data_IF_823905569516
#
_entry.id   IF_823905569516
#
_cell.length_a   1.000
_cell.length_b   1.000
_cell.length_c   1.000
_cell.angle_alpha   90.00
_cell.angle_beta   90.00
_cell.angle_gamma   90.00
#
_symmetry.space_group_name_H-M   'P 1'
#
loop_
_entity.id
_entity.type
_entity.pdbx_description
1 polymer ?
#
# COMPACT_ATOMS: atom_id res chain seq x y z
N UNK A 1 -24.63 -16.35 -6.79
CA UNK A 1 -23.05 -16.46 -6.21
C UNK A 1 -23.91 -17.16 -4.95
N UNK A 2 -22.72 -18.59 -4.66
CA UNK A 2 -23.00 -18.98 -3.46
C UNK A 2 -23.36 -18.52 -1.88
N UNK A 3 -24.11 -19.05 -1.13
CA UNK A 3 -24.46 -18.39 0.19
C UNK A 3 -22.79 -18.47 1.02
N UNK A 4 -21.98 -19.19 0.74
CA UNK A 4 -20.54 -19.41 1.15
C UNK A 4 -19.27 -18.55 0.48
N UNK A 5 -19.55 -17.87 -0.40
CA UNK A 5 -18.89 -16.54 -0.96
C UNK A 5 -19.39 -15.20 0.00
N UNK A 6 -21.14 -15.39 0.26
CA UNK A 6 -20.99 -14.28 1.46
C UNK A 6 -20.41 -14.18 2.35
N UNK A 7 -20.93 -15.18 3.10
CA UNK A 7 -19.76 -15.60 4.12
C UNK A 7 -18.66 -15.31 4.56
N UNK A 8 -17.52 -15.60 3.48
CA UNK A 8 -16.56 -15.34 3.44
C UNK A 8 -16.08 -13.67 3.09
N UNK A 9 -16.54 -13.09 2.27
CA UNK A 9 -16.85 -11.43 2.25
C UNK A 9 -16.72 -10.99 3.34
N UNK A 10 -17.89 -11.36 4.15
CA UNK A 10 -18.28 -10.64 5.74
C UNK A 10 -17.55 -11.10 6.56
N UNK A 11 -16.35 -11.64 6.68
CA UNK A 11 -15.85 -12.04 7.88
C UNK A 11 -14.25 -11.33 6.97
N UNK A 12 -13.80 -11.10 6.05
CA UNK A 12 -12.53 -10.20 5.59
C UNK A 12 -13.21 -8.89 5.85
N UNK A 13 -14.52 -8.50 5.53
CA UNK A 13 -14.87 -6.85 5.64
C UNK A 13 -14.87 -6.63 7.29
N UNK A 14 -15.31 -7.34 7.76
CA UNK A 14 -15.68 -7.12 8.97
C UNK A 14 -14.11 -7.51 10.41
N UNK A 15 -13.24 -8.25 9.62
CA UNK A 15 -12.22 -8.10 9.96
C UNK A 15 -10.95 -7.30 9.48
N UNK A 16 -11.26 -6.50 8.51
CA UNK A 16 -10.10 -5.59 7.37
C UNK A 16 -10.90 -4.24 8.25
N UNK A 17 -12.59 -3.98 8.92
CA UNK A 17 -12.33 -2.98 9.26
C UNK A 17 -11.86 -2.97 11.31
N UNK A 18 -12.20 -3.93 11.81
CA UNK A 18 -11.40 -4.52 13.00
C UNK A 18 -9.97 -4.04 13.49
N UNK A 19 -9.00 -4.71 11.91
CA UNK A 19 -7.30 -3.84 11.62
C UNK A 19 -7.69 -2.80 11.62
N UNK A 20 -8.61 -1.41 11.15
CA UNK A 20 -8.80 -0.13 10.19
C UNK A 20 -8.74 0.79 11.97
N UNK A 21 -10.04 -0.41 12.44
CA UNK A 21 -10.14 0.65 13.84
C UNK A 21 -9.30 0.69 15.02
N UNK A 22 -9.07 -0.74 15.33
CA UNK A 22 -8.21 -1.05 16.84
C UNK A 22 -7.02 -1.85 16.45
N UNK A 23 -6.46 -1.89 15.10
CA UNK A 23 -5.07 -2.32 15.07
C UNK A 23 -5.29 -3.97 15.16
N UNK A 24 -3.78 -4.27 15.13
CA UNK A 24 -3.29 -5.95 15.10
C UNK A 24 -3.82 -6.32 16.29
N UNK A 25 -3.49 -5.42 17.35
CA UNK A 25 -3.54 -6.57 18.72
C UNK A 25 -5.33 -6.46 18.99
N UNK A 26 -6.01 -5.68 18.63
CA UNK A 26 -7.65 -5.50 18.42
C UNK A 26 -7.90 -6.66 17.57
N UNK A 27 -7.54 -7.02 16.36
CA UNK A 27 -8.18 -8.05 15.29
C UNK A 27 -7.74 -9.46 15.94
N UNK A 28 -8.47 -10.00 16.10
CA UNK A 28 -8.76 -11.21 17.22
C UNK A 28 -9.92 -12.04 16.22
N UNK A 29 -9.55 -13.78 16.14
CA UNK A 29 -10.41 -14.78 15.38
C UNK A 29 -12.13 -14.01 16.29
N UNK A 30 -11.69 -14.35 17.57
CA UNK A 30 -12.88 -14.59 18.54
C UNK A 30 -13.87 -13.14 18.08
N UNK A 31 -13.31 -11.92 18.06
CA UNK A 31 -13.90 -10.46 17.80
C UNK A 31 -14.14 -10.50 16.48
N UNK A 32 -13.57 -11.27 15.59
CA UNK A 32 -14.10 -11.04 14.12
C UNK A 32 -15.25 -12.16 14.18
N UNK A 33 -15.85 -13.12 14.78
CA UNK A 33 -16.80 -14.21 15.06
C UNK A 33 -17.85 -13.62 15.61
N UNK A 34 -17.73 -12.85 16.80
CA UNK A 34 -18.63 -11.99 16.91
C UNK A 34 -19.44 -10.98 16.63
N UNK A 35 -18.47 -9.98 15.95
CA UNK A 35 -18.87 -8.79 14.94
C UNK A 35 -19.25 -9.15 14.00
N UNK A 36 -18.58 -10.86 13.30
CA UNK A 36 -19.57 -10.69 11.99
C UNK A 36 -20.88 -11.72 12.34
N UNK A 37 -21.26 -11.73 13.39
CA UNK A 37 -22.40 -12.64 14.15
C UNK A 37 -22.70 -14.19 13.57
N UNK A 38 -21.67 -15.09 13.82
CA UNK A 38 -20.89 -16.11 13.08
C UNK A 38 -20.52 -17.00 14.36
N UNK A 39 -20.35 -18.17 14.38
CA UNK A 39 -19.38 -18.89 15.27
C UNK A 39 -17.81 -18.89 14.84
N UNK A 40 -17.33 -19.12 16.36
CA UNK A 40 -15.57 -19.34 16.08
C UNK A 40 -15.23 -19.92 15.03
N UNK A 41 -16.09 -21.13 15.54
CA UNK A 41 -15.51 -22.65 14.44
C UNK A 41 -16.21 -22.09 12.89
N UNK A 42 -17.26 -21.45 12.41
CA UNK A 42 -17.16 -21.20 11.19
C UNK A 42 -16.26 -19.53 10.52
N UNK A 43 -15.58 -19.31 11.59
CA UNK A 43 -14.22 -18.37 10.77
C UNK A 43 -13.14 -19.04 10.51
N UNK A 44 -13.11 -19.88 11.21
CA UNK A 44 -11.36 -21.58 11.83
C UNK A 44 -11.72 -21.99 10.47
N UNK A 45 -13.14 -22.23 9.93
CA UNK A 45 -13.35 -23.19 8.56
C UNK A 45 -12.85 -22.28 7.38
N UNK A 46 -13.12 -20.65 7.41
CA UNK A 46 -12.59 -20.14 6.03
C UNK A 46 -11.02 -19.66 6.41
N UNK A 47 -10.75 -19.11 7.73
CA UNK A 47 -9.91 -19.40 8.30
C UNK A 47 -8.90 -19.09 9.62
N UNK A 48 -7.63 -20.51 8.94
CA UNK A 48 -7.20 -20.98 10.27
C UNK A 48 -6.55 -20.73 11.59
N UNK A 49 -6.30 -19.47 11.00
CA UNK A 49 -5.59 -18.52 12.31
C UNK A 49 -5.83 -17.19 11.71
N UNK A 50 -5.41 -16.64 13.01
CA UNK A 50 -4.69 -14.95 12.30
C UNK A 50 -4.37 -14.19 11.56
N UNK A 51 -2.96 -15.35 11.10
CA UNK A 51 -2.19 -14.94 9.94
C UNK A 51 -2.83 -15.44 8.54
N UNK A 52 -3.55 -16.13 8.82
CA UNK A 52 -4.36 -16.85 7.36
C UNK A 52 -5.49 -15.25 7.34
N UNK A 53 -5.84 -15.20 8.25
CA UNK A 53 -6.64 -13.92 7.85
C UNK A 53 -6.27 -12.77 7.73
N UNK A 54 -4.96 -12.30 8.10
CA UNK A 54 -4.17 -11.06 8.15
C UNK A 54 -3.64 -11.16 6.23
N UNK A 55 -3.13 -12.24 5.59
CA UNK A 55 -2.87 -12.79 4.08
C UNK A 55 -3.87 -12.45 3.33
N UNK A 56 -5.03 -12.79 4.08
CA UNK A 56 -6.35 -12.66 2.65
C UNK A 56 -6.50 -11.13 2.49
N UNK A 57 -6.70 -10.12 3.78
CA UNK A 57 -6.55 -8.95 4.07
C UNK A 57 -5.73 -8.22 3.03
N UNK A 58 -4.36 -8.11 3.39
CA UNK A 58 -3.01 -8.02 2.46
C UNK A 58 -3.50 -8.51 1.02
N UNK A 59 -3.70 -9.57 0.52
CA UNK A 59 -4.11 -10.41 -0.47
C UNK A 59 -5.37 -8.80 -1.48
N UNK A 60 -6.59 -8.76 -0.85
CA UNK A 60 -7.57 -7.82 -1.28
C UNK A 60 -6.92 -6.82 -1.70
N UNK A 61 -5.99 -5.91 -0.93
CA UNK A 61 -5.85 -4.61 -0.80
C UNK A 61 -4.42 -4.03 -1.22
N UNK A 62 -3.49 -4.56 -1.35
CA UNK A 62 -2.01 -4.60 -2.11
C UNK A 62 -2.29 -5.31 -3.65
N UNK A 63 -3.21 -6.05 -3.61
CA UNK A 63 -3.39 -6.83 -4.92
C UNK A 63 -4.04 -6.04 -5.95
N UNK A 64 -5.65 -5.12 -5.30
CA UNK A 64 -5.69 -4.21 -5.47
C UNK A 64 -4.82 -2.65 -6.08
N UNK A 65 -4.21 -2.29 -4.91
CA UNK A 65 -2.69 -1.20 -5.32
C UNK A 65 -2.04 -1.49 -6.73
N UNK A 66 -1.39 -2.63 -6.82
CA UNK A 66 -1.06 -3.21 -7.60
C UNK A 66 -1.32 -3.33 -8.88
N UNK A 67 -2.50 -3.83 -8.99
CA UNK A 67 -3.39 -3.63 -10.09
C UNK A 67 -3.88 -2.12 -10.69
N UNK A 68 -4.37 -1.24 -9.86
CA UNK A 68 -4.38 -0.12 -10.33
C UNK A 68 -3.01 0.59 -10.98
N UNK A 69 -1.47 0.32 -10.11
CA UNK A 69 -0.50 0.65 -10.78
C UNK A 69 0.11 0.11 -11.82
N UNK A 70 -0.28 -1.00 -12.23
CA UNK A 70 0.64 -1.72 -13.44
C UNK A 70 -0.51 -1.09 -14.83
N UNK A 71 -1.91 -0.65 -14.05
CA UNK A 71 -2.26 0.37 -15.24
C UNK A 71 -1.67 1.97 -15.87
N UNK A 72 -0.69 2.25 -15.00
CA UNK A 72 0.11 3.36 -15.12
C UNK A 72 0.85 2.89 -16.80
N UNK A 73 0.72 4.22 -17.27
CA UNK A 73 1.52 3.95 -18.80
C UNK A 73 3.03 4.60 -18.41
N UNK A 74 3.97 4.01 -19.15
CA UNK A 74 5.08 5.04 -18.87
C UNK A 74 4.65 7.05 -19.34
N UNK A 75 5.62 7.27 -18.75
CA UNK A 75 5.77 8.59 -18.67
C UNK A 75 6.74 9.75 -19.90
N UNK A 76 5.87 10.28 -20.73
CA UNK A 76 6.53 11.02 -21.58
C UNK A 76 7.11 12.24 -21.45
N UNK A 77 7.15 12.62 -20.42
CA UNK A 77 7.24 14.11 -19.91
C UNK A 77 7.53 14.00 -18.56
N UNK A 78 8.45 15.14 -18.00
CA UNK A 78 8.16 15.24 -16.12
C UNK A 78 7.14 16.13 -15.93
N UNK A 79 6.34 16.92 -16.92
CA UNK A 79 5.30 17.16 -16.72
C UNK A 79 4.12 16.15 -16.07
N UNK A 80 3.89 15.25 -17.06
CA UNK A 80 3.08 13.61 -16.66
C UNK A 80 3.35 13.29 -14.62
N UNK A 81 5.37 13.25 -15.06
CA UNK A 81 5.77 12.69 -13.43
C UNK A 81 5.65 14.07 -12.80
N UNK A 82 5.69 15.56 -12.38
CA UNK A 82 5.23 16.19 -11.69
C UNK A 82 3.25 15.82 -11.43
N UNK A 83 2.38 15.47 -12.14
CA UNK A 83 1.05 15.45 -12.02
C UNK A 83 1.04 13.43 -11.21
N UNK A 84 1.78 12.91 -11.36
CA UNK A 84 1.76 11.30 -11.17
C UNK A 84 2.61 12.16 -9.26
N UNK A 85 3.20 12.47 -8.90
CA UNK A 85 4.23 12.69 -7.48
C UNK A 85 2.56 13.70 -6.59
N UNK A 86 2.45 14.96 -7.50
CA UNK A 86 1.21 15.34 -6.94
C UNK A 86 -0.31 14.88 -6.52
N UNK A 87 -0.66 13.80 -7.44
CA UNK A 87 -2.04 13.11 -6.81
C UNK A 87 -1.53 11.73 -5.83
N UNK A 88 0.04 11.44 -5.95
CA UNK A 88 0.06 10.21 -4.84
C UNK A 88 0.38 10.97 -3.53
N UNK A 89 0.96 12.21 -3.64
CA UNK A 89 0.97 13.15 -2.17
C UNK A 89 -0.11 13.11 -1.35
N UNK A 90 -1.54 13.98 -2.53
CA UNK A 90 -2.58 14.44 -2.15
C UNK A 90 -3.62 12.96 -1.50
N UNK A 91 -3.19 11.98 -2.65
CA UNK A 91 -3.75 10.57 -1.46
C UNK A 91 -3.53 10.30 -0.45
N UNK A 92 -2.20 10.33 0.09
CA UNK A 92 -1.09 10.00 1.16
C UNK A 92 -2.04 11.07 2.13
N UNK A 93 -1.66 12.35 2.05
CA UNK A 93 -2.43 13.29 2.90
C UNK A 93 -3.65 12.45 3.46
N UNK A 94 -5.05 12.39 2.36
CA UNK A 94 -6.02 12.25 3.05
C UNK A 94 -6.36 11.43 3.84
N UNK A 95 -5.39 10.69 4.44
CA UNK A 95 -5.44 9.08 5.27
C UNK A 95 -5.88 8.45 4.93
N UNK A 96 -6.15 7.51 3.77
CA UNK A 96 -7.47 6.57 3.33
C UNK A 96 -7.51 5.71 4.10
N UNK A 97 -7.84 4.83 4.10
CA UNK A 97 -8.23 4.05 4.36
C UNK A 97 -6.82 2.69 4.02
N UNK A 98 -6.16 2.48 3.06
CA UNK A 98 -5.15 1.91 2.32
C UNK A 98 -4.13 2.49 3.71
N UNK A 99 -4.10 3.61 3.53
CA UNK A 99 -2.92 4.34 4.58
C UNK A 99 -3.03 4.00 5.71
N UNK A 100 -4.01 3.56 6.31
CA UNK A 100 -4.16 2.66 7.87
C UNK A 100 -4.08 1.43 7.69
N UNK A 101 -3.98 0.58 6.63
CA UNK A 101 -3.75 -1.09 6.54
C UNK A 101 -2.45 -1.14 6.17
N UNK A 102 -1.74 -0.03 5.38
CA UNK A 102 -0.35 -0.54 5.41
C UNK A 102 0.45 -0.01 6.36
N UNK A 103 -0.10 1.20 6.99
CA UNK A 103 0.77 1.43 8.34
C UNK A 103 0.73 -0.10 9.59
N UNK A 104 -0.17 -0.46 9.98
CA UNK A 104 -0.63 -1.42 10.87
C UNK A 104 0.15 -3.08 9.97
N UNK A 105 0.04 -3.07 8.46
CA UNK A 105 1.34 -4.24 8.37
C UNK A 105 2.61 -4.13 8.15
N UNK A 106 3.03 -2.78 8.41
CA UNK A 106 4.69 -2.21 8.55
C UNK A 106 4.59 -2.79 9.87
N UNK A 107 3.68 -2.22 10.88
CA UNK A 107 4.15 -2.64 12.45
C UNK A 107 4.21 -4.08 12.77
N UNK A 108 2.96 -5.21 11.53
CA UNK A 108 3.34 -6.37 11.65
C UNK A 108 4.10 -6.88 11.18
N UNK A 109 4.81 -6.16 10.34
CA UNK A 109 6.34 -7.29 9.84
C UNK A 109 7.32 -7.16 10.37
N UNK A 110 7.65 -6.35 11.41
CA UNK A 110 8.55 -6.19 12.49
C UNK A 110 8.42 -7.29 13.34
N UNK A 111 7.66 -8.26 13.94
CA UNK A 111 7.04 -9.64 14.45
C UNK A 111 7.00 -10.47 14.01
N UNK A 112 6.79 -10.65 12.35
CA UNK A 112 6.21 -11.45 11.91
C UNK A 112 6.38 -11.98 10.60
N UNK A 113 7.27 -13.06 10.34
CA UNK A 113 7.86 -13.09 8.75
C UNK A 113 7.58 -13.60 8.15
N UNK A 114 6.10 -14.19 7.89
CA UNK A 114 5.06 -14.17 6.69
C UNK A 114 4.38 -12.84 6.27
N UNK A 115 4.26 -12.17 7.13
CA UNK A 115 4.12 -10.73 6.59
C UNK A 115 5.23 -9.56 6.11
N UNK A 116 6.36 -10.01 6.96
CA UNK A 116 7.54 -8.96 5.87
C UNK A 116 8.03 -9.41 5.10
N UNK A 117 8.03 -11.29 4.47
CA UNK A 117 7.93 -11.63 3.23
C UNK A 117 6.87 -10.99 2.70
N UNK A 118 5.79 -10.78 2.64
CA UNK A 118 4.54 -10.55 1.95
C UNK A 118 4.94 -9.43 1.69
N UNK A 119 5.36 -8.07 2.48
CA UNK A 119 5.62 -6.76 2.27
C UNK A 119 6.70 -6.51 1.22
N UNK A 120 7.86 -7.62 1.24
CA UNK A 120 9.00 -7.47 0.62
C UNK A 120 8.26 -7.80 -0.87
N UNK A 121 7.64 -8.54 -1.29
CA UNK A 121 7.66 -8.60 -2.72
C UNK A 121 6.33 -7.94 -3.28
N UNK A 122 5.41 -7.35 -2.53
CA UNK A 122 4.67 -6.16 -2.63
C UNK A 122 5.72 -4.95 -3.25
N UNK A 123 6.72 -4.44 -2.66
CA UNK A 123 7.54 -3.40 -2.62
C UNK A 123 8.48 -3.46 -4.13
N UNK A 124 9.12 -5.06 -4.01
CA UNK A 124 9.36 -5.82 -5.12
C UNK A 124 9.05 -5.14 -6.86
N UNK A 125 7.49 -5.75 -7.00
CA UNK A 125 6.54 -5.44 -7.32
C UNK A 125 6.37 -3.98 -8.06
N UNK A 126 6.55 -3.10 -6.62
CA UNK A 126 5.95 -1.23 -7.23
C UNK A 126 7.47 -1.23 -7.55
N UNK A 127 8.23 -1.08 -7.01
CA UNK A 127 9.44 -1.04 -7.37
C UNK A 127 9.51 -1.09 -8.83
N UNK A 128 9.78 -2.55 -9.59
CA UNK A 128 9.68 -2.44 -10.74
C UNK A 128 8.79 -1.81 -11.71
N UNK A 129 7.57 -1.62 -11.35
CA UNK A 129 6.68 -0.49 -12.09
C UNK A 129 6.88 0.68 -12.08
N UNK A 130 7.36 0.92 -11.31
CA UNK A 130 7.96 2.49 -10.78
C UNK A 130 9.05 2.62 -11.66
N UNK A 131 9.71 1.80 -11.88
CA UNK A 131 11.15 1.86 -13.12
C UNK A 131 10.52 1.76 -14.36
N UNK A 132 9.44 1.02 -14.70
CA UNK A 132 9.36 0.81 -15.72
C UNK A 132 8.03 1.97 -16.69
N UNK A 133 7.64 2.83 -15.62
CA UNK A 133 7.04 4.13 -15.91
C UNK A 133 7.59 5.08 -15.98
N UNK A 134 9.04 5.10 -15.07
CA UNK A 134 9.86 6.20 -15.39
C UNK A 134 10.71 5.92 -16.53
N UNK A 135 11.27 4.88 -17.33
CA UNK A 135 12.31 4.30 -18.15
C UNK A 135 12.20 5.81 -19.27
N UNK A 136 11.36 6.34 -19.88
CA UNK A 136 11.40 6.89 -20.86
C UNK A 136 12.23 8.09 -20.68
N UNK A 137 12.46 8.97 -19.40
CA UNK A 137 12.78 9.87 -18.97
C UNK A 137 14.15 9.69 -18.32
N UNK A 138 14.72 8.28 -18.24
CA UNK A 138 15.85 8.21 -17.46
C UNK A 138 16.91 7.64 -18.92
N UNK A 139 18.38 8.36 -18.45
CA UNK A 139 19.24 8.26 -19.68
C UNK A 139 20.17 6.62 -19.01
N UNK A 140 20.00 6.39 -18.16
CA UNK A 140 20.44 4.89 -17.75
C UNK A 140 19.71 4.54 -16.16
N UNK A 141 20.60 2.84 -16.42
CA UNK A 141 19.51 1.75 -15.28
C UNK A 141 19.90 2.30 -14.27
N UNK A 142 21.08 3.22 -13.41
CA UNK A 142 21.58 3.48 -12.66
C UNK A 142 20.13 4.50 -11.70
N UNK A 143 20.11 5.34 -12.70
CA UNK A 143 19.85 6.55 -12.30
C UNK A 143 18.13 6.56 -12.09
N UNK A 144 17.99 5.15 -12.84
CA UNK A 144 16.02 5.19 -13.11
C UNK A 144 16.27 4.18 -11.75
N UNK A 145 16.95 3.52 -11.49
CA UNK A 145 16.85 2.42 -10.26
C UNK A 145 16.72 3.85 -9.12
N UNK A 146 17.79 4.32 -8.69
CA UNK A 146 17.87 5.32 -7.84
C UNK A 146 16.78 6.20 -7.37
N UNK A 147 16.25 6.79 -8.54
CA UNK A 147 15.05 7.68 -8.70
C UNK A 147 13.86 7.32 -7.94
N UNK A 148 13.83 5.92 -8.83
CA UNK A 148 12.07 4.64 -8.23
C UNK A 148 12.47 4.75 -6.63
N UNK A 149 13.40 4.27 -6.02
CA UNK A 149 13.87 4.37 -5.16
C UNK A 149 13.50 5.47 -3.92
N UNK A 150 13.94 6.35 -4.74
CA UNK A 150 13.71 8.26 -4.35
C UNK A 150 12.07 7.99 -3.38
N UNK A 151 11.64 7.85 -5.23
CA UNK A 151 10.21 8.30 -5.30
C UNK A 151 9.24 7.11 -4.11
N UNK A 152 9.38 6.04 -4.15
CA UNK A 152 8.17 5.33 -3.41
C UNK A 152 8.99 5.26 -1.41
N UNK A 153 9.98 5.75 -1.85
CA UNK A 153 10.21 5.39 -0.21
C UNK A 153 9.71 6.90 0.23
N UNK A 154 9.88 8.15 -0.52
CA UNK A 154 9.37 9.19 -0.50
C UNK A 154 7.56 9.78 -0.01
N UNK A 155 6.68 8.83 -1.14
CA UNK A 155 5.21 9.04 -0.90
C UNK A 155 5.03 7.41 0.49
N UNK A 156 5.71 6.89 0.78
CA UNK A 156 5.41 6.05 1.74
C UNK A 156 5.86 6.60 2.98
N UNK A 157 6.99 7.31 3.18
CA UNK A 157 7.37 8.12 4.47
C UNK A 157 6.18 9.68 4.36
N UNK A 158 6.14 9.98 3.44
CA UNK A 158 4.82 11.06 3.43
C UNK A 158 3.65 10.45 4.02
N UNK A 159 3.15 9.26 3.52
CA UNK A 159 1.72 8.77 4.14
C UNK A 159 1.93 8.73 5.58
N UNK A 160 2.62 8.63 6.34
CA UNK A 160 2.75 8.88 7.28
C UNK A 160 2.99 10.05 8.15
N UNK A 161 4.08 11.18 8.00
CA UNK A 161 4.11 12.36 8.37
C UNK A 161 3.73 13.90 7.54
N UNK A 162 3.57 13.54 6.18
CA UNK A 162 2.64 14.65 5.53
C UNK A 162 1.96 15.62 6.25
N UNK A 163 0.82 14.71 6.99
CA UNK A 163 -0.44 15.65 8.01
C UNK A 163 0.08 16.45 9.01
N UNK A 164 1.42 16.47 9.36
CA UNK A 164 2.04 17.16 10.28
C UNK A 164 3.05 18.18 10.07
N UNK A 165 3.60 17.78 8.31
CA UNK A 165 4.55 19.34 8.12
C UNK A 165 3.62 20.23 7.73
N UNK A 166 4.52 21.49 7.70
CA UNK A 166 3.52 22.77 7.44
C UNK A 166 3.68 23.39 6.43
N UNK A 167 3.88 22.45 5.39
CA UNK A 167 4.34 22.90 3.87
C UNK A 167 3.27 21.86 2.55
N UNK A 168 3.03 22.77 2.16
CA UNK A 168 1.66 22.34 1.48
C UNK A 168 2.06 21.19 0.08
N UNK A 169 1.23 20.09 -0.17
CA UNK A 169 2.12 19.33 -1.03
C UNK A 169 2.48 19.27 -2.30
N UNK A 170 1.71 20.32 -2.76
CA UNK A 170 2.22 20.69 -4.39
C UNK A 170 3.46 21.46 -4.63
N UNK A 171 4.12 22.17 -3.35
CA UNK A 171 5.50 22.60 -2.99
C UNK A 171 6.35 21.21 -2.78
N UNK A 172 5.96 20.56 -2.20
CA UNK A 172 6.46 19.55 -1.99
C UNK A 172 6.80 18.22 -3.31
N UNK A 173 6.05 18.27 -3.86
CA UNK A 173 5.74 17.66 -5.06
C UNK A 173 6.70 18.20 -6.10
N UNK A 174 6.55 19.73 -6.24
CA UNK A 174 8.02 20.41 -6.89
C UNK A 174 9.22 20.34 -6.73
N UNK A 175 9.52 20.45 -5.38
CA UNK A 175 10.19 20.30 -5.04
C UNK A 175 11.11 18.43 -4.99
N UNK A 176 10.63 17.60 -5.02
CA UNK A 176 10.84 16.17 -4.95
C UNK A 176 11.43 16.39 -6.53
N UNK A 177 9.93 16.71 -7.38
CA UNK A 177 9.98 16.44 -9.37
C UNK A 177 11.74 17.41 -9.48
N UNK A 178 12.11 18.65 -8.85
CA UNK A 178 13.55 19.00 -9.41
C UNK A 178 14.46 17.71 -9.03
N UNK A 179 14.72 17.04 -7.15
CA UNK A 179 15.29 16.39 -7.22
C UNK A 179 15.73 15.09 -8.35
N UNK A 180 14.40 14.70 -8.59
CA UNK A 180 14.40 13.18 -9.29
C UNK A 180 14.64 13.59 -10.77
N UNK A 181 14.40 14.76 -11.04
CA UNK A 181 15.12 15.23 -13.01
C UNK A 181 15.98 15.51 -12.64
N UNK A 182 17.14 16.19 -11.59
CA UNK A 182 18.39 16.54 -11.56
C UNK A 182 18.93 15.19 -11.33
N UNK A 183 18.63 14.03 -11.15
CA UNK A 183 18.82 12.54 -11.23
C UNK A 183 18.66 11.84 -12.64
N UNK A 184 17.54 11.51 -13.05
CA UNK A 184 17.11 10.74 -14.29
C UNK A 184 17.42 11.79 -15.16
N UNK A 185 18.80 13.37 -15.74
CA UNK A 185 18.62 13.25 -16.80
C UNK A 185 20.46 13.72 -16.95
N UNK A 186 21.19 13.61 -15.96
CA UNK A 186 22.38 13.42 -15.47
C UNK A 186 23.08 12.00 -16.92
#
# INVERSE_FOLDING_TARGET
>A
MTKQNDKNKKILQVATQLLKSEGDMGLTMRKVATSAGISLSNVQYYYTNKNALLQAIADQYFDDCVTQLKQQTPLESFEQLHMLITSQLNYAHEVSDMCRIFREYWAISTRNDDINEYLRRYYETVFTVICDVLRPLSSDDYTLKTSAALLVSFVEGYSVTGKFMPVESERIASTLLEAVRGSLTK
#
